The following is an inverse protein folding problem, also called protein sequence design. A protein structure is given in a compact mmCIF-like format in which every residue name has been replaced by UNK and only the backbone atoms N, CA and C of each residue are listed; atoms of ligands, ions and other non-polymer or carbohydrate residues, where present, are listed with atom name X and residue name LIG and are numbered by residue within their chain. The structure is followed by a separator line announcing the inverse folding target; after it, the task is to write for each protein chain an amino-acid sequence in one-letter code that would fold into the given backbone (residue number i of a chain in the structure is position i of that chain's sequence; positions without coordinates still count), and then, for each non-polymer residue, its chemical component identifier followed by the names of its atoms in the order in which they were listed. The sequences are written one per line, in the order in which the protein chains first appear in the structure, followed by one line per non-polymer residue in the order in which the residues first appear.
data_IF_884160189920
#
_entry.id   IF_884160189920
#
_cell.length_a   1.000
_cell.length_b   1.000
_cell.length_c   1.000
_cell.angle_alpha   90.00
_cell.angle_beta   90.00
_cell.angle_gamma   90.00
#
_symmetry.space_group_name_H-M   'P 1'
#
loop_
_entity.id
_entity.type
_entity.pdbx_description
1 polymer ?
#
# COMPACT_ATOMS: atom_id res chain seq x y z
N UNK A 1 7.49 2.99 -4.35
CA UNK A 1 7.70 3.62 -3.60
C UNK A 1 6.97 4.77 -4.57
N UNK A 2 6.06 5.15 -3.90
CA UNK A 2 5.35 6.60 -4.17
C UNK A 2 5.45 7.77 -3.01
N UNK A 3 6.04 8.43 -3.60
CA UNK A 3 5.71 9.97 -2.41
C UNK A 3 5.79 10.99 -2.80
N UNK A 4 4.27 11.39 -2.59
CA UNK A 4 4.26 12.73 -3.10
C UNK A 4 4.68 13.90 -1.92
N UNK A 5 3.92 15.03 -2.38
CA UNK A 5 4.85 16.51 -1.62
C UNK A 5 4.31 16.30 -0.02
N UNK A 6 3.08 15.64 -0.14
CA UNK A 6 2.10 15.68 1.48
C UNK A 6 1.32 14.78 1.44
N UNK A 7 0.98 14.32 2.60
CA UNK A 7 -0.20 12.98 3.16
C UNK A 7 -1.61 13.50 2.55
N UNK A 8 -1.95 13.97 2.36
CA UNK A 8 -2.66 14.69 1.67
C UNK A 8 -3.00 13.80 0.63
N UNK A 9 -2.10 13.74 -0.79
CA UNK A 9 -1.92 13.61 -2.05
C UNK A 9 -1.55 12.17 -1.64
N UNK A 10 -0.84 11.61 -0.75
CA UNK A 10 -0.45 10.09 -0.67
C UNK A 10 -1.86 9.37 -0.37
N UNK A 11 -2.89 10.05 0.37
CA UNK A 11 -4.00 9.90 0.86
C UNK A 11 -5.27 9.60 -0.20
N UNK A 12 -5.05 10.60 -0.91
CA UNK A 12 -5.66 10.87 -2.64
C UNK A 12 -5.50 9.61 -3.41
N UNK A 13 -3.93 9.40 -4.06
CA UNK A 13 -3.68 8.20 -4.66
C UNK A 13 -3.88 6.87 -4.23
N UNK A 14 -3.68 6.41 -2.76
CA UNK A 14 -4.20 5.38 -2.31
C UNK A 14 -5.96 5.19 -2.63
N UNK A 15 -6.94 6.09 -1.98
CA UNK A 15 -8.14 5.68 -2.14
C UNK A 15 -8.34 5.65 -3.92
N UNK A 16 -7.72 6.21 -4.54
CA UNK A 16 -8.09 6.02 -5.99
C UNK A 16 -7.58 4.74 -6.78
N UNK A 17 -6.18 3.98 -6.11
CA UNK A 17 -6.19 2.95 -6.43
C UNK A 17 -6.71 2.21 -5.38
N UNK A 18 -7.26 1.72 -4.63
CA UNK A 18 -8.47 0.99 -3.86
C UNK A 18 -9.68 1.26 -4.72
N UNK A 19 -10.07 2.32 -5.51
CA UNK A 19 -11.17 2.21 -6.16
C UNK A 19 -11.38 1.65 -7.23
N UNK A 20 -9.90 1.62 -7.63
CA UNK A 20 -9.57 0.83 -8.78
C UNK A 20 -9.59 -1.04 -8.89
N UNK A 21 -9.44 -1.38 -7.80
CA UNK A 21 -9.25 -2.58 -7.01
C UNK A 21 -10.42 -3.11 -6.23
N UNK A 22 -11.30 -2.24 -6.79
CA UNK A 22 -12.90 -2.19 -6.04
C UNK A 22 -12.64 -2.73 -4.92
N UNK A 23 -11.99 -2.21 -3.35
CA UNK A 23 -11.71 -2.58 -2.31
C UNK A 23 -12.68 -1.89 -1.49
N UNK A 24 -13.17 -2.16 -0.77
CA UNK A 24 -14.65 -2.09 0.58
C UNK A 24 -13.96 -0.59 1.02
N UNK A 25 -14.85 0.59 0.87
CA UNK A 25 -14.54 2.00 1.58
C UNK A 25 -15.01 1.19 2.95
N UNK A 26 -15.80 0.51 3.89
CA UNK A 26 -15.78 0.29 5.29
C UNK A 26 -14.71 0.09 5.78
N UNK A 27 -13.48 -0.72 4.94
CA UNK A 27 -12.06 -1.17 5.93
C UNK A 27 -11.03 -0.65 4.79
N UNK A 28 -10.94 0.83 4.39
CA UNK A 28 -10.25 1.86 4.11
C UNK A 28 -10.06 2.81 5.80
N UNK A 29 -8.37 3.59 5.53
CA UNK A 29 -8.26 4.04 6.69
C UNK A 29 -7.34 2.94 7.38
N UNK A 30 -6.87 2.13 7.34
CA UNK A 30 -5.24 1.34 7.78
C UNK A 30 -4.59 2.20 7.22
N UNK A 31 -3.21 1.68 8.08
CA UNK A 31 -1.51 1.97 7.39
C UNK A 31 -1.39 0.76 6.63
N UNK A 32 -2.03 0.13 6.60
CA UNK A 32 -1.50 -1.41 5.65
C UNK A 32 -2.48 -2.11 4.92
N UNK A 33 -2.41 -2.63 3.70
CA UNK A 33 -3.74 -2.95 3.20
C UNK A 33 -2.76 -4.71 2.48
N UNK A 34 -3.76 -5.31 2.67
CA UNK A 34 -3.07 -6.56 1.56
C UNK A 34 -5.09 -6.78 1.00
N UNK A 35 -4.57 -6.01 -0.66
CA UNK A 35 -5.60 -5.99 -1.58
C UNK A 35 -5.36 -7.71 -2.88
N UNK A 36 -6.53 -7.99 -3.69
CA UNK A 36 -6.61 -8.93 -3.92
C UNK A 36 -6.56 -8.00 -5.41
N UNK A 37 -5.84 -7.62 -6.69
CA UNK A 37 -5.47 -6.55 -7.69
C UNK A 37 -5.92 -7.69 -8.67
N UNK A 38 -6.88 -7.47 -9.76
CA UNK A 38 -7.03 -8.25 -10.88
C UNK A 38 -6.18 -8.50 -11.61
N UNK A 39 -5.15 -7.40 -12.55
CA UNK A 39 -4.02 -7.43 -13.03
C UNK A 39 -3.01 -7.91 -12.74
N UNK A 40 -2.60 -7.52 -10.93
CA UNK A 40 -1.34 -8.12 -10.22
C UNK A 40 -1.02 -8.87 -9.20
N UNK A 41 -2.91 -9.32 -8.93
CA UNK A 41 -3.11 -10.66 -8.01
C UNK A 41 -2.74 -9.73 -6.82
N UNK A 42 -2.17 -10.61 -5.71
CA UNK A 42 -2.16 -10.29 -4.47
C UNK A 42 -0.63 -8.73 -4.16
N UNK A 43 -0.98 -7.85 -3.61
CA UNK A 43 -0.80 -6.79 -3.41
C UNK A 43 -0.86 -6.35 -2.13
N UNK A 44 0.50 -6.03 -1.41
CA UNK A 44 0.81 -5.35 -0.21
C UNK A 44 0.75 -4.07 0.02
N UNK A 45 0.23 -2.80 0.54
CA UNK A 45 -0.16 -1.68 0.41
C UNK A 45 0.12 -1.31 1.92
N UNK A 46 1.61 -0.21 2.09
CA UNK A 46 1.62 0.37 3.30
C UNK A 46 1.99 1.60 3.05
N UNK A 47 1.28 2.79 3.92
CA UNK A 47 1.19 4.55 4.10
C UNK A 47 1.97 4.06 5.49
N UNK A 48 3.03 5.42 5.07
CA UNK A 48 3.65 6.05 6.26
C UNK A 48 3.85 7.69 6.11
N UNK A 49 3.19 8.89 6.70
CA UNK A 49 3.44 9.87 6.51
C UNK A 49 3.29 10.34 4.28
N UNK A 50 3.79 10.92 3.99
CA UNK A 50 4.35 11.40 2.48
C UNK A 50 4.50 9.57 1.71
N UNK A 51 4.80 8.84 2.76
CA UNK A 51 5.17 8.10 1.65
C UNK A 51 4.01 6.26 1.71
N UNK A 52 3.82 6.01 -0.04
CA UNK A 52 2.94 5.07 -0.11
C UNK A 52 3.97 3.76 -0.59
N UNK A 53 3.99 2.97 -0.17
CA UNK A 53 4.62 1.53 -0.67
C UNK A 53 3.87 0.64 -0.96
N UNK A 54 4.48 -0.64 -2.12
CA UNK A 54 3.20 -1.50 -2.32
C UNK A 54 4.43 -2.70 -3.06
N UNK A 55 4.01 -3.83 -2.97
CA UNK A 55 4.81 -4.76 -2.99
C UNK A 55 4.16 -5.79 -3.51
N UNK A 56 3.87 -6.31 -4.64
CA UNK A 56 3.60 -7.22 -5.87
C UNK A 56 4.53 -8.34 -6.29
N UNK A 57 3.12 -9.29 -6.53
CA UNK A 57 3.99 -10.75 -7.35
C UNK A 57 5.31 -11.51 -6.23
N UNK A 58 5.01 -11.61 -5.21
CA UNK A 58 5.76 -12.54 -4.09
C UNK A 58 4.98 -13.38 -3.22
N UNK A 59 5.56 -14.30 -2.55
CA UNK A 59 4.77 -14.52 -1.32
C UNK A 59 4.52 -14.12 0.10
N UNK A 60 3.91 -14.46 0.75
CA UNK A 60 3.51 -13.71 2.34
C UNK A 60 4.70 -13.30 3.13
N UNK A 61 5.90 -14.41 3.22
CA UNK A 61 6.83 -13.68 4.00
C UNK A 61 7.56 -13.44 3.40
N UNK A 62 8.11 -13.20 2.26
CA UNK A 62 8.89 -12.25 1.22
C UNK A 62 8.45 -10.92 1.58
N UNK A 63 7.48 -10.94 1.18
CA UNK A 63 6.36 -9.69 1.35
C UNK A 63 5.98 -8.99 2.42
N UNK A 64 6.15 -9.56 3.59
CA UNK A 64 6.67 -9.09 5.00
C UNK A 64 7.80 -8.60 5.50
N UNK A 65 8.58 -9.43 4.93
CA UNK A 65 10.26 -9.07 5.07
C UNK A 65 10.63 -8.00 4.65
N UNK A 66 10.37 -7.59 3.26
CA UNK A 66 10.52 -6.32 2.19
C UNK A 66 9.23 -5.19 3.03
N UNK A 67 8.02 -5.46 3.49
CA UNK A 67 7.64 -4.29 4.77
C UNK A 67 8.21 -4.18 5.75
N UNK A 68 8.61 -4.93 6.28
CA UNK A 68 9.49 -4.79 7.43
C UNK A 68 10.90 -3.92 7.39
N UNK A 69 11.45 -4.30 6.26
CA UNK A 69 12.79 -3.52 5.59
C UNK A 69 12.34 -2.01 5.40
N UNK A 70 11.24 -1.85 4.85
CA UNK A 70 10.42 -0.51 4.61
C UNK A 70 10.19 0.40 5.11
N UNK A 71 9.63 -0.19 6.87
CA UNK A 71 9.45 0.19 7.56
C UNK A 71 10.42 1.11 8.57
N UNK A 72 11.48 0.22 8.34
CA UNK A 72 12.96 0.26 9.01
C UNK A 72 13.89 1.68 8.38
N UNK A 73 13.26 1.49 6.96
CA UNK A 73 14.18 2.92 6.03
C UNK A 73 13.20 3.87 6.13
N UNK A 74 12.09 4.23 5.96
CA UNK A 74 11.00 4.90 6.21
C UNK A 74 10.47 5.69 7.43
N UNK A 75 11.05 5.32 8.15
CA UNK A 75 10.86 5.58 9.64
C UNK A 75 11.22 7.06 9.86
#
# INVERSE_FOLDING_TARGET
IISPDDEQQTVKILNEYLDLAKFPENKRGQAEYTIEDPYNGQVYLYKTGKYLCGILGTDKETSENYLNLLKEKIR
#
